data_IF_493076574945
#
_entry.id   IF_493076574945
#
_cell.length_a   1.000
_cell.length_b   1.000
_cell.length_c   1.000
_cell.angle_alpha   90.00
_cell.angle_beta   90.00
_cell.angle_gamma   90.00
#
_symmetry.space_group_name_H-M   'P 1'
#
loop_
_entity.id
_entity.type
_entity.pdbx_description
1 polymer ?
#
# COMPACT_ATOMS: atom_id res chain seq x y z
N UNK A 1 24.69 -10.42 -18.25
CA UNK A 1 25.37 -10.69 -16.72
C UNK A 1 24.06 -10.85 -15.90
N UNK A 2 24.54 -11.80 -15.21
CA UNK A 2 23.48 -12.32 -14.22
C UNK A 2 22.62 -11.84 -13.15
N UNK A 3 21.53 -12.02 -13.73
CA UNK A 3 20.55 -11.51 -12.58
C UNK A 3 20.55 -12.34 -11.41
N UNK A 4 21.50 -12.82 -10.96
CA UNK A 4 21.83 -13.55 -10.17
C UNK A 4 21.42 -13.22 -8.04
N UNK A 5 20.31 -12.16 -7.91
CA UNK A 5 20.22 -11.66 -6.90
C UNK A 5 18.71 -11.24 -6.75
N UNK A 6 17.84 -11.33 -7.18
CA UNK A 6 16.24 -10.77 -6.90
C UNK A 6 15.38 -11.84 -6.21
N UNK A 7 16.68 -12.85 -5.20
CA UNK A 7 15.75 -13.58 -4.12
C UNK A 7 16.31 -13.61 -2.97
N UNK A 8 15.61 -13.61 -1.75
CA UNK A 8 16.28 -13.68 -0.76
C UNK A 8 17.31 -14.61 -0.34
N UNK A 9 18.30 -14.38 0.36
CA UNK A 9 18.97 -15.72 1.09
C UNK A 9 18.65 -16.87 1.51
N UNK A 10 17.38 -16.35 2.57
CA UNK A 10 16.52 -17.53 3.19
C UNK A 10 15.61 -18.00 2.30
N UNK A 11 14.79 -18.70 2.22
CA UNK A 11 13.51 -19.04 1.79
C UNK A 11 12.78 -20.70 1.72
N UNK A 12 11.80 -20.85 1.82
CA UNK A 12 11.02 -21.75 2.14
C UNK A 12 11.21 -22.87 1.36
N UNK A 13 11.67 -24.17 1.59
CA UNK A 13 11.99 -25.35 1.23
C UNK A 13 10.94 -25.77 -0.25
N UNK A 14 11.94 -26.16 -1.40
CA UNK A 14 11.63 -26.15 -2.42
C UNK A 14 11.68 -24.52 -3.78
N UNK A 15 11.88 -23.89 -3.45
CA UNK A 15 11.89 -22.61 -4.16
C UNK A 15 12.93 -22.14 -4.55
N UNK A 16 13.35 -22.48 -6.02
CA UNK A 16 14.83 -22.21 -6.11
C UNK A 16 14.60 -21.47 -7.44
N UNK A 17 13.43 -20.49 -8.14
CA UNK A 17 13.72 -19.91 -9.03
C UNK A 17 14.16 -18.38 -8.58
N UNK A 18 14.66 -17.63 -9.12
CA UNK A 18 14.98 -15.99 -8.81
C UNK A 18 13.62 -15.33 -8.95
N UNK A 19 13.70 -14.43 -7.94
CA UNK A 19 12.09 -13.24 -7.95
C UNK A 19 11.88 -12.60 -9.54
N UNK A 20 10.70 -11.77 -9.60
CA UNK A 20 10.59 -11.24 -10.82
C UNK A 20 10.37 -9.52 -10.58
N UNK A 21 10.50 -8.94 -11.42
CA UNK A 21 10.24 -7.34 -11.34
C UNK A 21 9.24 -6.63 -11.46
N UNK A 22 8.00 -6.77 -11.07
CA UNK A 22 7.18 -6.18 -11.89
C UNK A 22 6.69 -4.51 -11.40
N UNK A 23 6.24 -4.01 -12.08
CA UNK A 23 5.43 -2.98 -11.93
C UNK A 23 4.19 -2.56 -10.99
N UNK A 24 3.82 -1.66 -10.18
CA UNK A 24 2.97 -2.12 -9.71
C UNK A 24 1.75 -2.12 -10.13
N UNK A 25 1.53 -1.27 -11.49
CA UNK A 25 0.70 -1.31 -12.35
C UNK A 25 0.09 -2.77 -12.99
N UNK A 26 1.39 -3.47 -13.05
CA UNK A 26 0.94 -4.69 -13.63
C UNK A 26 -0.17 -5.27 -12.53
N UNK A 27 0.16 -5.72 -11.51
CA UNK A 27 -0.23 -6.15 -10.68
C UNK A 27 -2.07 -5.69 -9.83
N UNK A 28 -1.76 -4.49 -10.16
CA UNK A 28 -2.74 -3.72 -9.38
C UNK A 28 -3.86 -2.63 -9.96
N UNK A 29 -4.49 -2.26 -9.75
CA UNK A 29 -5.16 -1.34 -10.17
C UNK A 29 -5.43 0.13 -9.51
N UNK A 30 -5.86 0.99 -9.62
CA UNK A 30 -5.80 2.31 -9.11
C UNK A 30 -7.24 2.29 -8.66
N UNK A 31 -8.06 2.63 -7.66
CA UNK A 31 -9.61 2.94 -7.35
C UNK A 31 -9.57 4.57 -6.78
N UNK A 32 -10.87 5.09 -7.48
CA UNK A 32 -10.94 6.32 -7.52
C UNK A 32 -12.10 6.82 -7.05
N UNK A 33 -13.05 5.31 -6.82
CA UNK A 33 -14.25 4.86 -5.96
C UNK A 33 -14.44 6.88 -4.94
N UNK A 34 -15.51 7.36 -5.02
CA UNK A 34 -16.01 8.32 -4.22
C UNK A 34 -17.50 7.64 -3.86
N UNK A 35 -17.39 8.30 -2.20
CA UNK A 35 -18.52 7.80 -1.20
C UNK A 35 -19.39 8.98 -1.70
N UNK A 36 -19.68 8.39 -2.91
CA UNK A 36 -21.14 9.97 -3.28
C UNK A 36 -22.70 9.22 -2.83
N UNK A 37 -23.04 8.03 -2.76
CA UNK A 37 -23.57 7.64 -1.94
C UNK A 37 -24.09 7.63 -0.02
N UNK A 38 -22.79 7.95 0.48
CA UNK A 38 -22.62 8.03 1.37
C UNK A 38 -22.62 6.20 2.03
N UNK A 39 -22.13 5.65 2.06
CA UNK A 39 -22.00 4.41 2.10
C UNK A 39 -21.39 3.39 3.22
N UNK A 40 -20.07 4.92 3.56
CA UNK A 40 -19.81 4.74 4.33
C UNK A 40 -19.20 6.21 5.47
N UNK A 41 -19.21 6.73 6.81
CA UNK A 41 -19.05 7.77 7.37
C UNK A 41 -18.05 7.99 8.18
N UNK A 42 -17.17 6.70 8.25
CA UNK A 42 -15.82 6.29 8.75
C UNK A 42 -14.63 7.04 8.27
N UNK A 43 -14.11 7.75 9.21
CA UNK A 43 -12.94 8.51 8.46
C UNK A 43 -11.52 7.23 9.29
N UNK A 44 -11.09 7.25 7.68
CA UNK A 44 -9.78 6.92 8.53
C UNK A 44 -8.94 7.30 8.22
N UNK A 45 -7.32 7.06 9.10
CA UNK A 45 -6.03 7.64 9.11
C UNK A 45 -5.67 6.35 8.92
N UNK A 46 -3.75 6.37 8.33
CA UNK A 46 -3.03 5.56 8.24
C UNK A 46 -2.23 5.48 9.69
N UNK A 47 -1.69 4.77 10.35
CA UNK A 47 -0.60 5.09 11.34
C UNK A 47 0.49 3.77 10.56
N UNK A 48 1.69 4.23 10.70
CA UNK A 48 3.17 2.88 9.97
C UNK A 48 3.01 2.21 11.17
N UNK A 49 2.79 2.08 12.62
CA UNK A 49 2.39 1.23 13.19
C UNK A 49 1.45 0.91 13.42
N UNK A 50 0.20 0.46 13.57
CA UNK A 50 -0.91 0.55 13.62
C UNK A 50 -1.85 0.08 12.53
N UNK A 51 -1.45 0.52 11.17
CA UNK A 51 -2.05 0.39 10.25
C UNK A 51 -3.42 1.33 9.45
N UNK A 52 -4.38 0.61 8.96
CA UNK A 52 -5.73 1.47 8.79
C UNK A 52 -7.00 1.74 10.10
N UNK A 53 -6.71 2.91 10.76
CA UNK A 53 -7.41 3.52 12.03
C UNK A 53 -8.39 4.12 11.62
N UNK A 54 -9.50 3.88 12.85
CA UNK A 54 -10.70 5.27 12.25
C UNK A 54 -9.60 6.85 12.91
N UNK A 55 -9.89 7.79 12.37
CA UNK A 55 -9.44 8.65 12.46
C UNK A 55 -9.95 9.35 14.08
N UNK A 56 -10.65 9.35 14.02
CA UNK A 56 -11.96 10.24 15.34
C UNK A 56 -11.14 9.64 16.56
N UNK A 57 -11.11 8.09 16.86
CA UNK A 57 -10.08 7.65 17.96
C UNK A 57 -8.75 7.83 17.85
N UNK A 58 -8.16 8.08 16.79
CA UNK A 58 -6.71 7.53 16.89
C UNK A 58 -6.09 9.56 17.26
N UNK A 59 -7.29 9.99 16.73
CA UNK A 59 -6.86 11.89 16.90
C UNK A 59 -7.30 12.40 18.41
N UNK A 60 -8.34 11.39 19.01
CA UNK A 60 -9.68 11.57 19.76
C UNK A 60 -9.92 13.07 19.68
N UNK A 61 -10.38 13.08 18.22
CA UNK A 61 -11.38 14.33 17.70
C UNK A 61 -11.53 14.49 16.33
N UNK A 62 -12.24 15.01 15.88
CA UNK A 62 -13.10 14.91 13.85
C UNK A 62 -12.04 16.00 13.41
N UNK A 63 -10.88 15.33 12.56
CA UNK A 63 -10.37 16.03 11.63
C UNK A 63 -11.02 16.46 10.34
N UNK A 64 -11.62 14.89 10.28
CA UNK A 64 -12.66 14.88 8.56
C UNK A 64 -13.65 16.01 8.68
N UNK A 65 -13.60 16.34 7.06
CA UNK A 65 -15.55 17.22 6.73
C UNK A 65 -16.13 16.66 7.54
N UNK A 66 -17.25 17.20 7.79
CA UNK A 66 -18.61 17.07 7.76
C UNK A 66 -19.23 15.97 6.94
N UNK A 67 -19.10 16.70 5.63
CA UNK A 67 -19.42 16.34 4.22
C UNK A 67 -18.53 14.94 3.75
N UNK A 68 -18.46 13.69 3.99
CA UNK A 68 -17.51 13.02 3.25
C UNK A 68 -17.66 12.44 2.19
N UNK A 69 -19.05 12.40 1.25
CA UNK A 69 -19.40 12.59 -0.14
C UNK A 69 -17.76 12.33 -1.06
N UNK A 70 -17.02 13.59 -0.91
CA UNK A 70 -16.16 13.58 -1.79
C UNK A 70 -14.70 12.84 -1.75
N UNK A 71 -14.94 12.13 -0.46
CA UNK A 71 -13.84 11.41 -0.36
C UNK A 71 -13.93 10.02 -0.88
N UNK A 72 -12.92 9.49 -1.11
CA UNK A 72 -12.25 7.96 -1.69
C UNK A 72 -13.30 7.15 -0.75
N UNK A 73 -13.64 5.96 -0.98
CA UNK A 73 -14.40 4.67 -0.51
C UNK A 73 -13.44 3.61 -0.36
N UNK A 74 -13.34 3.60 0.40
CA UNK A 74 -12.13 2.35 0.85
C UNK A 74 -12.95 1.03 1.02
N UNK A 75 -12.91 -0.41 0.37
CA UNK A 75 -13.43 -1.44 0.98
C UNK A 75 -12.37 -2.14 1.36
N UNK A 76 -12.73 -2.94 2.54
CA UNK A 76 -12.18 -4.70 2.96
C UNK A 76 -11.70 -5.07 2.15
N UNK A 77 -9.49 -5.07 2.68
CA UNK A 77 -8.53 -6.31 1.46
C UNK A 77 -8.22 -4.85 0.15
N UNK A 78 -8.62 -3.77 0.04
CA UNK A 78 -8.35 -2.16 -0.22
C UNK A 78 -7.04 -2.03 0.04
N UNK A 79 -6.11 -1.33 -0.54
CA UNK A 79 -4.43 -1.20 0.04
C UNK A 79 -5.04 1.06 0.08
N UNK A 80 -4.04 1.13 1.17
CA UNK A 80 -3.96 2.99 0.68
C UNK A 80 -2.73 3.09 1.18
N UNK A 81 -2.11 4.28 -0.03
CA UNK A 81 -0.89 4.87 0.54
C UNK A 81 -0.64 6.35 0.94
N UNK A 82 -0.32 6.82 2.12
CA UNK A 82 -0.56 7.68 2.18
C UNK A 82 0.86 8.29 2.34
N UNK A 83 1.04 9.35 1.05
CA UNK A 83 2.15 10.02 1.29
C UNK A 83 2.59 11.11 2.26
N UNK A 84 2.15 11.19 3.06
CA UNK A 84 2.34 12.28 4.17
C UNK A 84 3.89 11.66 4.72
N UNK A 85 4.89 12.06 4.89
CA UNK A 85 5.98 11.64 5.82
C UNK A 85 6.74 12.38 7.13
N UNK A 86 7.45 11.81 7.88
CA UNK A 86 7.56 11.83 8.95
C UNK A 86 8.79 11.13 9.57
N UNK A 87 9.50 11.37 10.91
CA UNK A 87 10.43 10.60 11.08
C UNK A 87 10.82 8.92 11.18
N UNK A 88 9.08 8.48 11.52
CA UNK A 88 9.25 6.97 11.81
C UNK A 88 8.33 6.79 10.59
N UNK A 89 8.57 7.09 9.10
CA UNK A 89 7.68 7.04 8.00
C UNK A 89 8.58 7.75 7.03
N UNK A 90 9.60 7.82 6.61
CA UNK A 90 10.18 8.96 5.85
C UNK A 90 9.98 8.85 4.62
N UNK A 91 9.06 7.99 4.06
CA UNK A 91 8.56 7.40 2.81
C UNK A 91 7.21 7.65 2.48
N UNK A 92 6.32 7.43 3.42
CA UNK A 92 5.07 7.04 3.97
C UNK A 92 4.32 6.08 4.53
N UNK A 93 3.28 5.33 4.22
CA UNK A 93 3.14 3.87 4.77
C UNK A 93 1.94 3.60 3.49
N UNK A 94 2.03 2.62 3.63
CA UNK A 94 1.30 1.98 2.49
C UNK A 94 0.75 0.23 3.46
N UNK A 95 -0.44 0.48 3.79
CA UNK A 95 -1.77 -0.37 4.46
C UNK A 95 -2.52 -0.92 3.73
N UNK A 96 -3.15 -2.36 3.80
CA UNK A 96 -4.72 -2.90 3.76
C UNK A 96 -5.18 -2.17 4.58
N UNK A 97 -6.71 -2.14 4.10
CA UNK A 97 -7.97 -2.22 4.69
C UNK A 97 -8.52 -3.43 5.71
N UNK A 98 -7.93 -4.01 6.56
CA UNK A 98 -8.36 -5.40 7.43
C UNK A 98 -9.19 -5.54 8.41
N UNK A 99 -9.36 -4.24 8.78
CA UNK A 99 -9.96 -4.56 10.41
C UNK A 99 -11.78 -3.85 10.39
N UNK A 100 -11.75 -2.81 9.08
CA UNK A 100 -13.87 -2.51 9.11
C UNK A 100 -13.80 -2.91 7.70
N UNK A 101 -15.01 -3.06 7.28
CA UNK A 101 -15.64 -3.75 5.85
C UNK A 101 -15.53 -2.24 5.06
N UNK A 102 -15.65 -0.76 5.41
CA UNK A 102 -15.01 0.28 4.45
C UNK A 102 -14.76 0.85 5.75
N UNK A 103 -14.61 2.34 4.55
CA UNK A 103 -14.06 3.82 5.06
C UNK A 103 -14.22 4.63 4.43
N UNK A 104 -13.44 5.41 4.61
CA UNK A 104 -13.58 7.27 3.90
C UNK A 104 -12.10 7.40 3.95
N UNK A 105 -11.34 7.89 2.80
CA UNK A 105 -10.03 8.64 2.89
C UNK A 105 -10.31 9.40 2.25
N UNK A 106 -9.22 10.87 2.29
CA UNK A 106 -8.82 12.20 1.95
C UNK A 106 -8.72 11.40 0.66
N UNK A 107 -8.79 12.52 -0.69
CA UNK A 107 -8.45 12.20 -2.04
C UNK A 107 -7.05 12.69 -2.41
N UNK A 108 -6.24 13.13 -1.29
CA UNK A 108 -4.30 12.96 -1.22
C UNK A 108 -4.11 11.19 -0.95
N UNK A 109 -4.95 10.71 -0.67
CA UNK A 109 -4.75 9.09 -0.43
C UNK A 109 -4.55 8.25 -1.86
N UNK A 110 -3.39 7.68 -2.35
CA UNK A 110 -3.55 6.73 -3.39
C UNK A 110 -4.77 5.16 -2.76
N UNK A 111 -4.80 4.93 -3.50
CA UNK A 111 -5.94 3.55 -3.23
C UNK A 111 -5.47 3.04 -4.86
N UNK A 112 -5.28 1.22 -4.45
CA UNK A 112 -5.71 0.15 -5.02
C UNK A 112 -5.78 -1.39 -4.66
N UNK A 113 -6.08 -1.68 -5.60
CA UNK A 113 -6.70 -3.07 -5.41
C UNK A 113 -5.72 -3.98 -6.29
N UNK A 114 -5.45 -5.54 -5.71
CA UNK A 114 -4.87 -6.70 -6.27
C UNK A 114 -6.01 -6.78 -7.65
N UNK A 115 -5.42 -6.61 -8.51
CA UNK A 115 -6.29 -7.21 -10.41
C UNK A 115 -6.51 -8.59 -10.11
N UNK A 116 -5.65 -9.46 -9.97
CA UNK A 116 -5.63 -11.25 -9.95
C UNK A 116 -5.20 -11.64 -8.44
N UNK A 117 -5.57 -12.09 -7.85
CA UNK A 117 -5.21 -12.89 -6.36
C UNK A 117 -5.16 -14.08 -6.47
N UNK A 118 -5.02 -14.75 -7.52
CA UNK A 118 -4.22 -16.11 -8.31
C UNK A 118 -3.57 -16.23 -8.65
N UNK A 119 -2.99 -14.77 -8.98
CA UNK A 119 -1.34 -14.33 -9.27
C UNK A 119 -1.06 -13.80 -8.45
N UNK A 120 -1.37 -12.68 -7.55
CA UNK A 120 -0.46 -11.86 -6.69
C UNK A 120 -1.17 -12.18 -5.28
N UNK A 121 -0.54 -12.46 -4.28
CA UNK A 121 -0.89 -12.68 -3.09
C UNK A 121 -1.18 -11.48 -2.14
N UNK A 122 -2.35 -11.34 -1.67
CA UNK A 122 -2.60 -9.75 -0.79
C UNK A 122 -1.50 -9.89 0.38
N UNK A 123 -1.40 -10.93 0.77
CA UNK A 123 -1.22 -11.16 2.61
C UNK A 123 0.42 -10.89 1.91
N UNK A 124 0.65 -11.52 0.96
CA UNK A 124 2.33 -11.34 0.27
C UNK A 124 3.13 -9.66 0.12
N UNK A 125 1.61 -9.01 -0.34
CA UNK A 125 1.72 -7.94 -0.93
C UNK A 125 2.00 -6.97 0.70
N UNK A 126 1.13 -7.20 1.91
CA UNK A 126 0.99 -6.56 2.74
C UNK A 126 2.16 -6.41 3.77
N UNK A 127 2.91 -8.14 3.78
CA UNK A 127 4.64 -8.00 3.84
C UNK A 127 5.64 -7.59 3.38
N UNK A 128 5.21 -7.20 1.84
CA UNK A 128 6.49 -6.47 1.15
C UNK A 128 6.26 -4.73 1.77
N UNK A 129 5.22 -4.42 1.79
CA UNK A 129 5.06 -2.62 2.08
C UNK A 129 5.14 -2.44 3.96
N UNK A 130 5.43 -3.77 4.66
CA UNK A 130 6.10 -3.68 5.71
C UNK A 130 7.74 -3.33 5.38
N UNK A 131 8.13 -3.95 4.85
CA UNK A 131 9.67 -3.72 4.94
C UNK A 131 9.96 -2.11 3.94
N UNK A 132 11.26 -1.90 4.05
CA UNK A 132 11.72 -0.87 3.63
C UNK A 132 12.03 -1.15 1.94
N UNK A 133 12.22 -2.23 1.20
CA UNK A 133 12.79 -2.53 0.01
C UNK A 133 11.59 -1.52 -0.87
N UNK A 134 10.59 -1.34 -0.92
CA UNK A 134 9.55 -0.25 -1.54
C UNK A 134 10.23 1.15 -1.73
N UNK A 135 11.08 1.90 -0.51
CA UNK A 135 11.37 3.10 -0.59
C UNK A 135 12.59 3.87 -1.60
N UNK A 136 12.80 3.15 -2.07
CA UNK A 136 14.14 3.49 -2.94
C UNK A 136 13.12 3.47 -4.20
N UNK A 137 12.24 2.74 -4.40
CA UNK A 137 11.41 3.08 -5.60
C UNK A 137 10.21 4.37 -5.33
N UNK A 138 9.83 4.47 -4.74
CA UNK A 138 9.50 5.74 -4.17
C UNK A 138 10.07 6.78 -4.50
N UNK A 139 11.07 6.80 -3.69
CA UNK A 139 12.22 7.97 -3.85
C UNK A 139 12.37 8.46 -5.30
N UNK A 140 12.60 7.59 -6.01
CA UNK A 140 13.53 7.30 -7.39
C UNK A 140 12.34 8.11 -8.38
N UNK A 141 10.97 8.08 -7.99
CA UNK A 141 9.44 8.81 -8.62
C UNK A 141 9.23 10.16 -7.73
N UNK A 142 9.70 10.40 -6.44
CA UNK A 142 9.17 11.90 -5.73
C UNK A 142 10.31 12.85 -6.84
N UNK A 143 9.46 13.88 -7.01
CA UNK A 143 9.83 14.87 -7.50
C UNK A 143 10.65 15.50 -6.35
N UNK A 144 12.40 15.60 -6.77
CA UNK A 144 12.82 16.78 -6.10
C UNK A 144 12.23 18.15 -5.72
N UNK A 145 12.62 18.56 -4.17
CA UNK A 145 12.43 19.92 -3.63
C UNK A 145 11.26 20.43 -3.35
N UNK A 146 9.65 19.40 -3.87
CA UNK A 146 8.09 19.49 -3.99
C UNK A 146 7.86 18.46 -1.99
N UNK A 147 8.19 18.96 -0.88
CA UNK A 147 7.65 18.56 -0.07
C UNK A 147 6.97 19.74 0.37
N UNK A 148 5.69 19.73 -0.39
CA UNK A 148 4.77 20.61 0.49
C UNK A 148 4.00 20.14 1.52
N UNK A 149 3.82 20.77 2.65
CA UNK A 149 2.74 20.67 3.42
C UNK A 149 3.02 19.17 4.45
N UNK A 150 4.36 18.58 5.01
CA UNK A 150 4.52 17.14 4.97
C UNK A 150 4.30 16.21 3.72
N UNK A 151 3.80 16.35 2.70
CA UNK A 151 3.54 15.73 1.75
C UNK A 151 4.59 15.89 0.67
N UNK A 152 5.26 14.06 -0.08
CA UNK A 152 5.95 13.83 -0.79
C UNK A 152 5.04 14.36 -2.27
N UNK A 153 5.84 14.28 -2.84
CA UNK A 153 5.77 14.86 -4.59
C UNK A 153 5.27 13.89 -5.30
N UNK A 154 4.46 12.79 -5.34
CA UNK A 154 4.70 11.72 -6.16
C UNK A 154 3.20 11.50 -7.11
N UNK A 155 3.07 11.54 -8.02
CA UNK A 155 1.81 11.40 -8.73
C UNK A 155 1.41 9.60 -8.78
N UNK A 156 -0.23 9.56 -8.83
CA UNK A 156 -0.41 8.54 -8.84
C UNK A 156 -0.13 7.29 -9.99
N UNK A 157 0.37 8.31 -11.05
CA UNK A 157 0.87 7.46 -12.42
C UNK A 157 2.21 6.57 -11.84
N UNK A 158 2.98 8.12 -11.32
CA UNK A 158 4.29 7.33 -10.63
C UNK A 158 4.22 6.39 -9.83
N UNK A 159 3.84 6.56 -8.86
CA UNK A 159 3.58 5.19 -8.07
C UNK A 159 2.96 4.04 -8.29
N UNK A 160 2.06 3.97 -9.49
CA UNK A 160 1.98 2.93 -10.41
C UNK A 160 3.06 1.77 -11.47
N UNK A 161 4.11 3.19 -11.23
CA UNK A 161 5.32 2.58 -12.28
C UNK A 161 6.55 1.96 -10.88
N UNK A 162 6.40 2.60 -10.28
CA UNK A 162 7.09 1.47 -8.99
C UNK A 162 7.43 0.21 -9.12
N UNK A 163 8.22 -0.16 -8.86
CA UNK A 163 8.73 -1.53 -9.14
C UNK A 163 9.02 -2.70 -8.13
N UNK A 164 7.93 -3.66 -7.80
CA UNK A 164 8.19 -5.13 -6.91
C UNK A 164 8.80 -5.71 -7.57
N UNK A 165 9.81 -6.68 -6.62
CA UNK A 165 10.49 -7.97 -6.85
C UNK A 165 10.33 -8.76 -5.59
N UNK A 166 9.26 -9.66 -6.55
CA UNK A 166 8.45 -10.70 -6.12
C UNK A 166 8.42 -12.12 -6.75
N UNK A 167 8.30 -13.10 -5.57
CA UNK A 167 8.17 -14.32 -6.35
C UNK A 167 7.47 -14.47 -7.30
N UNK A 168 8.39 -15.02 -8.31
CA UNK A 168 7.16 -15.55 -9.55
C UNK A 168 5.86 -16.73 -9.05
N UNK A 169 6.28 -17.57 -7.82
CA UNK A 169 5.53 -18.45 -7.71
C UNK A 169 4.14 -17.89 -6.85
N UNK A 170 3.24 -18.17 -6.86
CA UNK A 170 2.82 -18.10 -6.01
C UNK A 170 1.78 -18.62 -4.58
N UNK A 171 2.58 -19.32 -4.77
CA UNK A 171 2.69 -20.03 -3.67
C UNK A 171 3.77 -19.96 -2.59
N UNK A 172 4.91 -19.72 -3.23
CA UNK A 172 5.90 -18.87 -2.24
C UNK A 172 5.32 -17.92 -1.60
N UNK A 173 4.78 -16.64 -2.51
CA UNK A 173 4.12 -15.44 -1.86
C UNK A 173 2.97 -15.87 -1.01
N UNK A 174 2.38 -16.85 -0.95
CA UNK A 174 1.56 -17.05 0.45
C UNK A 174 2.29 -17.25 1.06
N UNK A 175 3.24 -18.37 1.69
CA UNK A 175 4.12 -19.25 2.57
C UNK A 175 4.35 -17.96 3.25
N UNK A 176 4.83 -16.99 2.64
CA UNK A 176 5.61 -15.83 2.94
C UNK A 176 4.76 -14.33 3.40
N UNK A 177 3.31 -14.57 2.79
CA UNK A 177 2.30 -13.83 3.81
C UNK A 177 1.91 -14.69 5.12
N UNK A 178 1.75 -15.92 4.87
CA UNK A 178 1.31 -16.46 5.83
C UNK A 178 2.41 -16.49 7.07
N UNK A 179 3.29 -16.56 6.64
CA UNK A 179 4.47 -16.52 8.01
C UNK A 179 4.49 -15.09 8.68
N UNK A 180 4.28 -14.10 7.73
CA UNK A 180 4.30 -13.06 8.72
C UNK A 180 2.73 -12.52 9.10
N UNK A 181 2.05 -13.02 9.12
CA UNK A 181 1.11 -12.71 10.02
C UNK A 181 0.48 -13.29 10.94
N UNK A 182 1.45 -14.04 11.47
CA UNK A 182 0.93 -15.00 12.67
C UNK A 182 2.39 -13.96 13.65
#
# INVERSE_FOLDING_TARGET
MKNEQNAPKIRFKGFTDAWELRELGEIANRITRKNQNLESTLPLTISAQYGLKDQNEFFDKRIASKDVSGYYLLKKGEFAYNKSYSSDAPWGAIKRLDKYENGVLSTLYIIFEIKDKTKTDSDFIVSYYDTDRWHKEVQSVAAEGARNHGLLNISPNDFFETVLTIPKSVEEQRQIGTYFRT
#
